data_IF_651062359406
#
_entry.id   IF_651062359406
#
_cell.length_a   1.000
_cell.length_b   1.000
_cell.length_c   1.000
_cell.angle_alpha   90.00
_cell.angle_beta   90.00
_cell.angle_gamma   90.00
#
_symmetry.space_group_name_H-M   'P 1'
#
loop_
_entity.id
_entity.type
_entity.pdbx_description
1 polymer ?
#
# COMPACT_ATOMS: atom_id res chain seq x y z
N UNK A 1 24.76 -5.68 22.05
CA UNK A 1 25.30 -4.30 22.93
C UNK A 1 26.73 -4.39 22.37
N UNK A 2 27.19 -3.44 20.89
CA UNK A 2 28.41 -2.84 21.29
C UNK A 2 29.01 -2.11 22.47
N UNK A 3 30.15 -2.72 23.20
CA UNK A 3 30.49 -2.39 24.47
C UNK A 3 31.20 -0.60 24.37
N UNK A 4 32.09 -0.80 23.22
CA UNK A 4 32.97 0.33 22.69
C UNK A 4 32.10 1.25 22.06
N UNK A 5 31.27 1.11 20.97
CA UNK A 5 30.67 2.03 20.25
C UNK A 5 29.32 2.61 21.45
N UNK A 6 29.04 1.77 22.75
CA UNK A 6 27.60 2.16 23.66
C UNK A 6 26.82 1.92 22.78
N UNK A 7 26.46 1.01 21.44
CA UNK A 7 25.39 1.43 20.77
C UNK A 7 25.00 -0.73 20.68
N UNK A 8 23.67 -0.18 20.35
CA UNK A 8 23.11 -1.59 20.25
C UNK A 8 23.20 -1.79 18.58
N UNK A 9 23.26 -2.70 18.09
CA UNK A 9 23.93 -3.15 16.56
C UNK A 9 22.58 -4.68 16.20
N UNK A 10 22.35 -4.32 15.16
CA UNK A 10 21.71 -5.76 14.11
C UNK A 10 22.78 -6.58 13.87
N UNK A 11 23.09 -7.84 14.56
CA UNK A 11 23.82 -8.55 13.47
C UNK A 11 23.23 -9.04 12.54
N UNK A 12 23.52 -8.55 10.84
CA UNK A 12 22.86 -9.45 9.59
C UNK A 12 22.91 -10.56 9.81
N UNK A 13 23.86 -11.25 10.22
CA UNK A 13 23.86 -12.76 10.15
C UNK A 13 22.75 -13.98 10.93
N UNK A 14 22.45 -12.99 12.23
CA UNK A 14 20.81 -13.81 12.47
C UNK A 14 19.82 -13.02 12.25
N UNK A 15 19.65 -11.86 11.79
CA UNK A 15 18.68 -11.46 11.60
C UNK A 15 17.60 -11.80 10.42
N UNK A 16 16.44 -12.31 10.73
CA UNK A 16 15.37 -12.96 9.75
C UNK A 16 14.63 -11.76 9.57
N UNK A 17 15.12 -10.68 9.48
CA UNK A 17 13.92 -9.42 8.64
C UNK A 17 12.47 -9.34 9.33
N UNK A 18 12.15 -9.87 10.48
CA UNK A 18 10.56 -10.19 11.16
C UNK A 18 10.11 -8.67 11.46
N UNK A 19 11.05 -7.47 11.41
CA UNK A 19 10.95 -6.14 11.76
C UNK A 19 10.40 -5.87 13.49
N UNK A 20 10.21 -6.85 14.31
CA UNK A 20 10.04 -6.88 15.45
C UNK A 20 10.44 -5.65 16.04
N UNK A 21 12.09 -5.61 15.74
CA UNK A 21 12.89 -4.56 16.63
C UNK A 21 12.37 -2.84 15.68
N UNK A 22 11.77 -2.90 15.10
CA UNK A 22 11.60 -1.25 14.15
C UNK A 22 10.02 -1.03 15.15
N UNK A 23 9.67 -1.99 15.33
CA UNK A 23 8.24 -1.49 15.61
C UNK A 23 7.91 -1.64 17.30
N UNK A 24 9.02 -2.14 18.03
CA UNK A 24 8.92 -2.13 19.34
C UNK A 24 10.35 -0.85 19.97
N UNK A 25 10.79 0.06 18.78
CA UNK A 25 11.15 0.97 19.40
C UNK A 25 10.87 2.27 19.16
N UNK A 26 10.36 2.95 20.06
CA UNK A 26 9.79 4.39 20.92
C UNK A 26 10.73 5.40 20.42
N UNK A 27 11.88 5.48 19.68
CA UNK A 27 12.91 5.97 19.90
C UNK A 27 13.54 6.69 18.44
N UNK A 28 12.75 5.63 17.23
CA UNK A 28 13.18 5.77 15.96
C UNK A 28 14.38 5.60 15.87
N UNK A 29 15.60 4.88 16.80
CA UNK A 29 16.87 4.50 16.67
C UNK A 29 17.09 3.16 15.67
N UNK A 30 15.88 2.49 14.82
CA UNK A 30 16.30 1.86 14.49
C UNK A 30 15.73 1.65 12.93
N UNK A 31 16.23 1.99 11.89
CA UNK A 31 15.56 2.57 10.43
C UNK A 31 16.13 1.68 9.30
N UNK A 32 15.66 1.04 8.27
CA UNK A 32 15.91 0.59 6.90
C UNK A 32 17.01 1.32 6.67
N UNK A 33 18.00 0.47 6.27
CA UNK A 33 19.21 1.34 5.39
C UNK A 33 19.10 1.41 4.13
N UNK A 34 17.99 0.15 3.40
CA UNK A 34 17.73 0.11 1.84
C UNK A 34 16.19 0.27 1.96
N UNK A 35 16.03 1.25 1.19
CA UNK A 35 14.63 1.72 0.92
C UNK A 35 13.95 1.13 -0.37
N UNK A 36 14.54 0.28 -0.86
CA UNK A 36 13.96 -0.39 -1.66
C UNK A 36 13.01 -2.04 -1.17
N UNK A 37 12.47 -1.76 -0.06
CA UNK A 37 11.55 -2.49 0.89
C UNK A 37 10.03 -2.31 0.27
N UNK A 38 9.30 -1.44 -0.80
CA UNK A 38 7.94 -1.12 -0.78
C UNK A 38 7.75 -1.74 -2.50
N UNK A 39 8.45 -1.97 -2.79
CA UNK A 39 8.41 -2.74 -4.54
C UNK A 39 8.28 -3.86 -4.22
N UNK A 40 9.26 -4.80 -3.25
CA UNK A 40 9.30 -5.97 -2.72
C UNK A 40 8.54 -6.41 -1.92
N UNK A 41 7.86 -5.62 -0.42
CA UNK A 41 6.96 -5.95 -0.52
C UNK A 41 5.75 -5.88 -0.84
N UNK A 42 5.28 -4.94 -1.81
CA UNK A 42 4.68 -5.45 -2.76
C UNK A 42 4.18 -6.61 -3.79
N UNK A 43 5.68 -6.59 -3.82
CA UNK A 43 5.95 -8.40 -4.97
C UNK A 43 5.50 -9.28 -4.16
N UNK A 44 5.75 -9.42 -2.94
CA UNK A 44 5.59 -10.30 -1.73
C UNK A 44 4.47 -10.89 -1.59
N UNK A 45 3.64 -9.41 -1.19
CA UNK A 45 2.26 -9.19 -0.85
C UNK A 45 1.33 -10.41 -1.95
N UNK A 46 1.38 -9.38 -3.05
CA UNK A 46 1.21 -10.30 -4.28
C UNK A 46 1.27 -11.91 -4.30
N UNK A 47 2.65 -12.46 -4.19
CA UNK A 47 3.17 -13.85 -3.73
C UNK A 47 2.21 -14.82 -3.05
N UNK A 48 2.26 -14.02 -1.73
CA UNK A 48 1.30 -14.56 -0.38
C UNK A 48 0.08 -14.63 -0.81
N UNK A 49 -0.47 -13.88 -1.61
CA UNK A 49 -2.05 -13.67 -2.01
C UNK A 49 -2.31 -14.89 -3.33
N UNK A 50 -1.36 -15.50 -4.02
CA UNK A 50 -1.29 -16.17 -4.80
C UNK A 50 -1.19 -17.78 -3.68
N UNK A 51 -0.35 -18.33 -3.18
CA UNK A 51 -0.01 -19.23 -2.46
C UNK A 51 -1.13 -19.29 -1.21
N UNK A 52 -1.69 -18.77 -0.84
CA UNK A 52 -3.10 -18.61 -0.35
C UNK A 52 -4.43 -19.01 -0.99
N UNK A 53 -4.62 -18.59 -2.30
CA UNK A 53 -5.76 -18.22 -2.95
C UNK A 53 -5.42 -19.87 -4.06
N UNK A 54 -4.29 -20.41 -4.48
CA UNK A 54 -4.12 -21.19 -5.92
C UNK A 54 -4.75 -23.08 -5.40
N UNK A 55 -5.28 -23.13 -6.03
CA UNK A 55 -6.02 -24.21 -6.21
C UNK A 55 -7.94 -24.25 -5.33
N UNK A 56 -8.25 -23.06 -4.48
CA UNK A 56 -9.10 -22.63 -3.38
C UNK A 56 -10.17 -21.97 -4.61
N UNK A 57 -11.44 -22.93 -4.40
CA UNK A 57 -12.62 -21.38 -4.49
C UNK A 57 -12.54 -20.21 -3.39
N UNK A 58 -12.58 -18.82 -3.90
CA UNK A 58 -12.31 -18.15 -3.56
C UNK A 58 -13.54 -16.88 -4.02
N UNK A 59 -14.04 -15.82 -3.22
CA UNK A 59 -14.77 -14.95 -3.72
C UNK A 59 -13.78 -13.53 -2.31
N UNK A 60 -13.99 -12.41 -3.17
CA UNK A 60 -13.16 -11.11 -2.87
C UNK A 60 -14.05 -10.43 -2.68
N UNK A 61 -14.31 -9.43 -1.63
CA UNK A 61 -15.42 -8.16 -1.83
C UNK A 61 -14.00 -7.35 -0.50
N UNK A 62 -14.61 -5.84 -1.32
CA UNK A 62 -13.64 -4.70 -0.86
C UNK A 62 -14.61 -3.50 -0.84
N UNK A 63 -14.64 -2.71 0.79
CA UNK A 63 -15.11 -2.01 1.20
C UNK A 63 -14.03 -0.53 0.33
N UNK A 64 -14.32 0.27 -0.37
CA UNK A 64 -13.53 1.36 -0.73
C UNK A 64 -14.18 2.50 0.40
N UNK A 65 -14.18 2.70 1.62
CA UNK A 65 -13.72 3.52 2.52
C UNK A 65 -13.26 4.31 3.45
N UNK A 66 -13.47 5.52 3.93
CA UNK A 66 -12.28 5.73 4.55
C UNK A 66 -10.68 5.66 4.41
N UNK A 67 -10.38 5.91 2.82
CA UNK A 67 -9.70 5.37 1.94
C UNK A 67 -8.43 7.13 3.18
N UNK A 68 -7.33 6.72 3.73
CA UNK A 68 -6.20 7.39 4.80
C UNK A 68 -5.16 7.55 3.71
N UNK A 69 -4.62 8.67 4.20
CA UNK A 69 -3.25 8.68 3.21
C UNK A 69 -2.20 8.14 3.86
N UNK A 70 -1.95 7.60 4.98
CA UNK A 70 -1.30 6.61 5.47
C UNK A 70 -2.10 5.08 5.42
N UNK A 71 -1.30 4.17 5.48
CA UNK A 71 -1.34 2.74 5.83
C UNK A 71 -1.98 2.42 7.39
N UNK A 72 -2.98 2.14 8.06
CA UNK A 72 -3.21 1.46 9.42
C UNK A 72 -2.25 1.20 10.72
N UNK A 73 -1.12 0.58 9.63
CA UNK A 73 0.32 0.34 10.43
C UNK A 73 0.88 1.45 10.83
N UNK A 74 0.53 2.86 9.92
CA UNK A 74 1.46 4.10 10.65
C UNK A 74 0.68 4.55 12.25
N UNK A 75 1.66 4.91 12.64
CA UNK A 75 0.72 5.87 14.37
C UNK A 75 -0.01 6.88 14.21
N UNK A 76 0.33 7.54 12.64
CA UNK A 76 -0.12 8.76 12.53
C UNK A 76 -0.68 8.55 11.37
N UNK A 77 -2.03 9.33 11.20
CA UNK A 77 -2.73 9.25 10.57
C UNK A 77 -3.30 10.74 10.01
N UNK A 78 -4.37 11.24 8.75
CA UNK A 78 -5.42 12.01 9.05
C UNK A 78 -6.90 12.00 8.22
N UNK A 79 -7.70 12.85 8.19
CA UNK A 79 -8.70 12.36 7.37
C UNK A 79 -8.73 11.92 6.57
N UNK A 80 -9.53 10.97 5.61
CA UNK A 80 -9.97 10.52 4.11
C UNK A 80 -9.43 11.06 3.52
N UNK A 81 -8.90 11.07 2.10
CA UNK A 81 -8.29 11.80 0.98
C UNK A 81 -9.27 11.88 0.29
N UNK A 82 -9.99 10.42 -0.11
CA UNK A 82 -11.27 10.47 -0.98
C UNK A 82 -12.67 10.31 -0.48
N UNK A 83 -13.96 10.58 -0.79
CA UNK A 83 -14.91 10.39 -0.27
C UNK A 83 -15.50 9.30 -0.19
N UNK A 84 -16.36 7.88 0.20
CA UNK A 84 -16.32 7.01 0.37
C UNK A 84 -17.34 6.54 -0.86
N UNK A 85 -16.54 5.23 -1.81
CA UNK A 85 -16.86 5.08 -3.14
C UNK A 85 -17.74 4.03 -2.44
N UNK A 86 -17.50 2.81 -2.07
CA UNK A 86 -18.37 1.58 -1.94
C UNK A 86 -17.90 0.79 -1.86
N UNK A 87 -18.61 -0.23 -2.32
CA UNK A 87 -18.32 -1.95 -2.00
C UNK A 87 -18.08 -2.41 -3.90
N UNK A 88 -16.98 -3.25 -3.89
CA UNK A 88 -16.70 -4.12 -4.92
C UNK A 88 -16.98 -5.55 -4.37
N UNK A 89 -16.89 -6.51 -5.49
CA UNK A 89 -16.94 -7.38 -4.95
C UNK A 89 -16.40 -8.72 -6.44
N UNK A 90 -15.95 -9.48 -6.40
CA UNK A 90 -15.19 -10.10 -7.76
C UNK A 90 -14.71 -11.70 -7.35
N UNK A 91 -14.59 -12.81 -8.48
CA UNK A 91 -13.64 -14.20 -8.09
C UNK A 91 -12.53 -13.57 -8.09
N UNK A 92 -12.31 -12.67 -9.40
CA UNK A 92 -10.86 -12.37 -9.52
C UNK A 92 -10.30 -11.22 -8.58
N UNK A 93 -9.04 -11.65 -7.93
CA UNK A 93 -8.40 -10.20 -6.48
C UNK A 93 -8.03 -9.32 -7.62
N UNK A 94 -7.36 -9.93 -8.36
CA UNK A 94 -6.32 -8.60 -9.19
C UNK A 94 -7.80 -7.71 -10.17
N UNK A 95 -8.28 -8.62 -10.98
CA UNK A 95 -9.36 -7.79 -11.36
C UNK A 95 -10.48 -6.45 -10.17
N UNK A 96 -10.54 -7.12 -8.93
CA UNK A 96 -11.09 -6.34 -8.17
C UNK A 96 -10.17 -4.77 -7.88
N UNK A 97 -9.02 -5.30 -7.25
CA UNK A 97 -7.91 -4.19 -6.69
C UNK A 97 -7.89 -2.89 -7.91
N UNK A 98 -7.46 -3.43 -9.05
CA UNK A 98 -7.57 -2.58 -10.33
C UNK A 98 -9.13 -2.08 -10.39
N UNK A 99 -10.21 -1.98 -10.10
CA UNK A 99 -11.77 -1.84 -10.61
C UNK A 99 -11.61 -0.89 -9.09
N UNK A 100 -11.52 -0.99 -7.90
CA UNK A 100 -11.24 0.00 -6.98
C UNK A 100 -10.04 1.03 -6.71
N UNK A 101 -8.77 0.88 -7.52
CA UNK A 101 -7.74 2.19 -7.94
C UNK A 101 -8.54 2.39 -8.87
N UNK A 102 -9.16 2.16 -9.88
CA UNK A 102 -9.30 2.93 -11.27
C UNK A 102 -10.20 3.86 -10.34
N UNK A 103 -11.64 3.38 -9.45
CA UNK A 103 -12.32 4.48 -8.83
C UNK A 103 -12.18 5.25 -8.33
N UNK A 104 -10.94 5.29 -7.15
CA UNK A 104 -10.36 6.13 -6.72
C UNK A 104 -9.38 6.59 -7.32
N UNK A 105 -8.63 6.83 -8.56
CA UNK A 105 -8.53 7.76 -9.00
C UNK A 105 -9.36 8.61 -10.09
N UNK A 106 -10.61 7.85 -10.01
CA UNK A 106 -11.81 8.90 -10.70
C UNK A 106 -12.23 9.78 -9.94
N UNK A 107 -12.35 9.35 -8.43
CA UNK A 107 -12.70 10.63 -7.61
C UNK A 107 -12.23 11.45 -7.52
N UNK A 108 -13.17 12.42 -6.89
CA UNK A 108 -12.50 14.33 -6.53
C UNK A 108 -12.06 14.01 -4.92
N UNK A 109 -10.75 14.51 -4.94
CA UNK A 109 -10.00 14.27 -3.52
C UNK A 109 -10.99 15.38 -2.11
N UNK A 110 -11.31 14.47 -1.08
CA UNK A 110 -11.70 15.46 -0.03
C UNK A 110 -11.23 16.94 0.36
N UNK A 111 -12.14 17.70 0.91
CA UNK A 111 -11.46 19.49 0.65
C UNK A 111 -10.86 19.01 2.64
N UNK A 112 -9.92 19.71 2.64
CA UNK A 112 -9.18 20.24 3.80
C UNK A 112 -8.04 18.26 3.80
N UNK A 113 -8.12 17.16 3.02
CA UNK A 113 -7.33 16.09 3.15
C UNK A 113 -6.03 16.43 2.84
N UNK A 114 -4.97 15.27 3.16
CA UNK A 114 -3.92 15.80 2.87
C UNK A 114 -3.30 15.96 1.14
N UNK A 115 -4.00 15.07 0.28
CA UNK A 115 -4.30 15.09 -1.51
C UNK A 115 -4.48 16.28 -1.39
N UNK A 116 -5.79 17.18 -1.18
CA UNK A 116 -6.50 18.04 -1.55
C UNK A 116 -5.50 19.03 -1.14
N UNK A 117 -4.66 19.44 -0.31
CA UNK A 117 -3.53 20.44 0.35
C UNK A 117 -2.11 20.38 -0.70
N UNK A 118 -1.80 19.04 -0.84
CA UNK A 118 -0.84 18.99 -1.86
C UNK A 118 -1.35 19.63 -3.17
N UNK A 119 -2.17 19.06 -3.98
CA UNK A 119 -2.75 19.82 -4.99
C UNK A 119 -3.32 21.13 -5.21
N UNK A 120 -2.99 21.85 -4.23
CA UNK A 120 -3.68 23.51 -3.53
C UNK A 120 -1.94 23.97 -3.82
N UNK A 121 -1.08 23.40 -3.42
CA UNK A 121 -0.10 23.90 -3.39
C UNK A 121 0.89 24.46 -5.25
N UNK A 122 1.15 25.68 -5.17
CA UNK A 122 1.93 25.70 -6.59
C UNK A 122 3.06 25.25 -6.71
N UNK A 123 4.27 24.93 -6.12
CA UNK A 123 5.18 23.70 -6.22
C UNK A 123 4.85 22.95 -6.07
N UNK A 124 3.71 22.03 -6.02
CA UNK A 124 3.88 20.45 -5.94
C UNK A 124 3.62 19.65 -7.13
N UNK A 125 4.82 19.08 -7.29
CA UNK A 125 4.86 18.37 -8.32
C UNK A 125 3.41 16.99 -8.72
N UNK A 126 2.19 17.58 -9.34
CA UNK A 126 1.16 16.39 -9.68
C UNK A 126 1.80 15.28 -10.46
N UNK A 127 1.41 14.21 -10.07
CA UNK A 127 2.24 12.66 -10.54
C UNK A 127 1.02 12.46 -11.14
N UNK A 128 -0.43 13.21 -11.42
CA UNK A 128 -2.05 12.18 -12.08
C UNK A 128 -1.70 11.08 -11.44
N UNK A 129 -1.46 10.95 -9.91
CA UNK A 129 -1.82 9.71 -9.25
C UNK A 129 -2.32 10.20 -7.68
N UNK A 130 -2.93 10.05 -7.14
CA UNK A 130 -3.66 10.30 -6.06
C UNK A 130 -2.91 9.98 -5.04
N UNK A 131 -2.45 8.21 -4.69
CA UNK A 131 -2.17 7.74 -4.03
C UNK A 131 -0.48 8.24 -4.06
N UNK A 132 0.09 8.45 -4.88
CA UNK A 132 1.30 9.18 -5.40
C UNK A 132 1.66 10.69 -4.96
N UNK A 133 0.11 10.86 -5.15
CA UNK A 133 0.08 12.53 -4.82
C UNK A 133 -0.06 12.90 -3.09
N UNK A 134 -0.53 11.77 -2.77
CA UNK A 134 -1.00 12.08 -1.16
C UNK A 134 0.94 11.15 -0.16
N UNK A 135 1.17 10.36 -0.95
CA UNK A 135 2.06 9.78 -0.28
C UNK A 135 3.21 9.25 -1.25
N UNK A 136 4.39 10.29 -1.32
CA UNK A 136 5.19 10.07 -2.31
C UNK A 136 5.69 8.74 -2.51
N UNK A 137 6.11 8.26 -1.14
CA UNK A 137 6.55 6.99 -1.35
C UNK A 137 5.73 5.73 -1.63
N UNK A 138 4.73 5.58 -2.01
CA UNK A 138 3.77 4.42 -2.62
C UNK A 138 3.80 4.08 -3.81
N UNK A 139 4.12 2.71 -3.99
CA UNK A 139 4.25 1.83 -5.62
C UNK A 139 2.99 1.12 -5.60
N UNK A 140 2.06 1.01 -5.70
CA UNK A 140 1.16 0.45 -5.15
C UNK A 140 0.56 -0.48 -6.72
N UNK A 141 1.26 0.38 -7.69
CA UNK A 141 1.66 -0.23 -9.10
C UNK A 141 2.13 -1.63 -9.57
N UNK A 142 3.42 -1.77 -8.63
CA UNK A 142 4.37 -2.54 -8.57
C UNK A 142 3.78 -3.95 -8.06
N UNK A 143 2.36 -4.33 -7.34
CA UNK A 143 1.75 -4.66 -6.71
C UNK A 143 0.78 -5.56 -7.70
N UNK A 144 -0.29 -4.51 -8.31
CA UNK A 144 -0.86 -5.15 -9.41
C UNK A 144 -0.10 -5.51 -10.57
N UNK A 145 0.94 -5.08 -10.81
CA UNK A 145 2.05 -5.52 -12.09
C UNK A 145 2.61 -6.92 -11.77
N UNK A 146 3.23 -7.09 -10.12
CA UNK A 146 3.54 -8.45 -9.72
C UNK A 146 2.35 -8.91 -10.15
N UNK A 147 1.19 -9.26 -9.35
CA UNK A 147 0.30 -9.72 -9.15
C UNK A 147 -0.10 -10.68 -10.91
N UNK A 148 -0.41 -9.57 -11.68
CA UNK A 148 -0.74 -10.55 -13.22
C UNK A 148 0.24 -10.92 -13.78
N UNK A 149 2.05 -10.36 -13.55
CA UNK A 149 2.91 -11.34 -13.91
C UNK A 149 2.83 -13.15 -13.71
N UNK A 150 2.82 -12.98 -12.29
CA UNK A 150 2.50 -14.33 -11.59
C UNK A 150 1.28 -14.96 -11.94
N UNK A 151 0.43 -14.58 -12.57
CA UNK A 151 -1.09 -14.98 -12.66
C UNK A 151 -2.28 -15.28 -11.90
N UNK A 152 -1.92 -14.42 -10.87
CA UNK A 152 -2.75 -14.03 -9.74
C UNK A 152 -4.32 -14.38 -10.34
N UNK A 153 -4.37 -12.89 -11.14
CA UNK A 153 -5.68 -12.65 -11.97
C UNK A 153 -5.34 -11.96 -13.24
N UNK A 154 -6.38 -11.08 -13.84
CA UNK A 154 -6.35 -9.89 -14.91
C UNK A 154 -6.92 -8.79 -14.45
N UNK A 155 -5.84 -7.24 -14.76
CA UNK A 155 -6.24 -6.11 -14.74
C UNK A 155 -7.69 -5.87 -15.49
N UNK A 156 -7.53 -6.52 -16.41
CA UNK A 156 -8.55 -6.10 -17.04
C UNK A 156 -10.40 -6.97 -16.50
N UNK A 157 -11.48 -5.85 -16.10
CA UNK A 157 -12.51 -6.23 -15.67
C UNK A 157 -14.05 -5.68 -16.45
N UNK A 158 -15.08 -6.27 -16.49
CA UNK A 158 -16.14 -5.43 -16.91
C UNK A 158 -17.12 -4.98 -14.91
N UNK A 159 -17.02 -3.43 -15.53
CA UNK A 159 -17.71 -3.15 -14.27
C UNK A 159 -18.98 -3.58 -14.07
N UNK A 160 -19.93 -4.03 -13.15
CA UNK A 160 -21.35 -4.01 -13.29
C UNK A 160 -21.87 -3.26 -12.22
N UNK A 161 -22.71 -2.11 -13.11
CA UNK A 161 -23.63 -1.67 -11.10
C UNK A 161 -24.85 -1.83 -11.12
N UNK A 162 -25.19 -2.43 -9.70
CA UNK A 162 -26.14 -3.16 -8.96
C UNK A 162 -27.11 -1.76 -8.05
#
# INVERSE_FOLDING_TARGET
FDKEARKMTVDQNNCVGCGRCLGACNFDAIYFVNDNANSTLNCRMAEYTKAVLDGRPNFHISLVVDVSPNCDCHGENDIPILPNIGMFASFDPLALDQACVDACLAAQPMPGSQLAKHLADPNFHDHHDHFTNSTPESEWKSCLEHAAKIGLGSREYELIKM
#
